data_IF_300967286801
#
_entry.id   IF_300967286801
#
_cell.length_a   1.000
_cell.length_b   1.000
_cell.length_c   1.000
_cell.angle_alpha   90.00
_cell.angle_beta   90.00
_cell.angle_gamma   90.00
#
_symmetry.space_group_name_H-M   'P 1'
#
loop_
_entity.id
_entity.type
_entity.pdbx_description
1 polymer ?
#
# COMPACT_ATOMS: atom_id res chain seq x y z
N UNK A 1 48.26 3.72 10.76
CA UNK A 1 47.46 2.62 10.02
C UNK A 1 46.68 2.12 11.16
N UNK A 2 46.06 2.68 12.14
CA UNK A 2 45.21 1.82 13.15
C UNK A 2 44.23 2.91 13.66
N UNK A 3 44.37 4.25 13.26
CA UNK A 3 43.23 5.33 13.74
C UNK A 3 41.83 5.18 12.62
N UNK A 4 42.23 4.66 11.80
CA UNK A 4 41.23 3.98 10.77
C UNK A 4 39.62 3.24 11.27
N UNK A 5 40.16 2.72 12.16
CA UNK A 5 39.22 1.48 13.14
C UNK A 5 38.74 1.84 14.51
N UNK A 6 38.63 2.95 14.95
CA UNK A 6 38.07 3.51 15.84
C UNK A 6 36.95 4.62 15.23
N UNK A 7 36.73 4.50 14.19
CA UNK A 7 35.46 5.04 13.99
C UNK A 7 34.45 4.22 13.47
N UNK A 8 34.31 3.32 13.85
CA UNK A 8 33.38 2.17 14.25
C UNK A 8 32.23 2.72 15.25
N UNK A 9 31.88 4.09 15.33
CA UNK A 9 30.83 4.24 16.23
C UNK A 9 29.67 4.23 16.20
N UNK A 10 28.97 3.17 16.64
CA UNK A 10 27.19 3.41 16.29
C UNK A 10 27.05 3.24 14.54
N UNK A 11 27.61 1.63 14.14
CA UNK A 11 26.53 1.07 12.80
C UNK A 11 24.93 0.83 13.28
N UNK A 12 24.13 1.86 13.82
CA UNK A 12 22.83 1.51 13.83
C UNK A 12 22.36 0.07 13.45
N UNK A 13 22.43 -0.83 13.83
CA UNK A 13 22.07 -2.14 12.92
C UNK A 13 20.21 -2.29 13.06
N UNK A 14 20.15 -1.57 11.45
CA UNK A 14 18.47 -1.62 11.12
C UNK A 14 18.06 -3.37 11.18
N UNK A 15 17.57 -3.61 12.35
CA UNK A 15 16.92 -4.81 12.80
C UNK A 15 15.65 -4.87 12.75
N UNK A 16 14.71 -4.31 11.59
CA UNK A 16 13.49 -4.08 11.08
C UNK A 16 13.25 -4.29 9.32
N UNK A 17 12.20 -4.65 8.55
CA UNK A 17 11.80 -4.64 7.69
C UNK A 17 11.91 -3.08 6.95
N UNK A 18 12.36 -3.04 5.68
CA UNK A 18 12.70 -1.68 5.66
C UNK A 18 11.25 -1.44 4.38
N UNK A 19 10.49 -0.57 4.61
CA UNK A 19 9.61 -0.18 3.81
C UNK A 19 9.76 0.98 2.83
N UNK A 20 9.13 1.63 2.17
CA UNK A 20 9.48 3.03 1.78
C UNK A 20 9.55 4.49 2.35
N UNK A 21 8.59 4.15 3.58
CA UNK A 21 9.06 4.97 4.77
C UNK A 21 10.34 5.10 5.86
N UNK A 22 10.65 4.12 6.05
CA UNK A 22 11.69 3.83 6.10
C UNK A 22 12.97 3.65 5.42
N UNK A 23 13.21 3.41 4.37
CA UNK A 23 14.36 3.98 3.60
C UNK A 23 14.15 5.27 3.27
N UNK A 24 13.19 6.38 3.26
CA UNK A 24 13.18 7.87 2.95
C UNK A 24 14.02 8.79 4.02
N UNK A 25 13.76 8.19 5.84
CA UNK A 25 13.78 8.27 6.71
C UNK A 25 15.81 7.91 6.84
N UNK A 26 15.69 6.88 6.15
CA UNK A 26 17.35 6.44 6.47
C UNK A 26 18.05 7.44 5.68
N UNK A 27 17.90 7.98 4.51
CA UNK A 27 18.16 9.16 3.47
C UNK A 27 18.06 10.29 4.40
N UNK A 28 17.31 10.18 4.67
CA UNK A 28 17.41 11.60 5.49
C UNK A 28 18.42 11.60 6.39
N UNK A 29 18.44 11.28 7.28
CA UNK A 29 19.72 10.87 8.52
C UNK A 29 20.62 10.58 7.56
N UNK A 30 21.04 9.67 6.94
CA UNK A 30 22.21 9.73 6.41
C UNK A 30 22.96 11.18 5.48
N UNK A 31 21.64 11.74 4.53
CA UNK A 31 22.01 13.12 4.53
C UNK A 31 22.67 14.12 5.58
N UNK A 32 21.57 13.95 6.76
CA UNK A 32 22.09 14.92 7.81
C UNK A 32 23.56 14.64 8.53
N UNK A 33 24.22 13.63 8.36
CA UNK A 33 25.37 12.85 9.31
C UNK A 33 26.74 13.35 7.75
N UNK A 34 26.25 12.76 7.13
CA UNK A 34 27.39 12.56 6.03
C UNK A 34 27.24 13.01 4.74
N UNK A 35 26.22 13.98 4.34
CA UNK A 35 25.82 15.19 3.19
C UNK A 35 25.75 14.31 2.01
N UNK A 36 24.93 15.30 1.02
CA UNK A 36 24.63 14.97 -0.08
C UNK A 36 25.37 13.70 -1.20
N UNK A 37 26.78 14.23 -1.18
CA UNK A 37 27.37 13.52 -2.09
C UNK A 37 27.82 12.05 -1.45
N UNK A 38 28.27 11.70 -0.03
CA UNK A 38 28.74 10.41 0.24
C UNK A 38 27.47 9.69 0.36
N UNK A 39 26.17 9.91 0.94
CA UNK A 39 24.93 9.15 0.92
C UNK A 39 24.56 8.81 -0.43
N UNK A 40 24.93 9.85 -1.67
CA UNK A 40 24.63 8.80 -3.06
C UNK A 40 25.18 7.55 -3.45
N UNK A 41 26.54 8.12 -3.02
CA UNK A 41 27.61 6.60 -3.14
C UNK A 41 26.94 5.09 -2.18
N UNK A 42 26.20 5.72 -0.96
CA UNK A 42 25.57 4.34 -0.19
C UNK A 42 24.49 4.16 -1.25
N UNK A 43 23.41 5.24 -1.53
CA UNK A 43 22.21 4.54 -2.20
C UNK A 43 22.74 3.92 -3.33
N UNK A 44 23.54 3.96 -4.28
CA UNK A 44 23.79 3.59 -5.13
C UNK A 44 24.13 1.86 -5.12
N UNK A 45 24.97 1.62 -3.85
CA UNK A 45 25.29 0.44 -2.80
C UNK A 45 23.89 -0.33 -2.70
N UNK A 46 22.78 0.39 -2.49
CA UNK A 46 21.43 -0.31 -1.73
C UNK A 46 20.46 -0.27 -2.79
N UNK A 47 20.70 -0.12 -3.71
CA UNK A 47 19.85 -0.30 -4.99
C UNK A 47 20.55 -1.32 -5.72
N UNK A 48 21.83 -1.53 -5.89
CA UNK A 48 22.55 -2.85 -6.26
C UNK A 48 22.26 -4.14 -5.74
N UNK A 49 22.07 -3.84 -4.17
CA UNK A 49 21.52 -4.71 -3.53
C UNK A 49 20.18 -5.19 -3.52
N UNK A 50 19.30 -4.15 -3.92
CA UNK A 50 18.05 -4.63 -3.99
C UNK A 50 17.80 -5.29 -5.21
N UNK A 51 18.11 -4.65 -6.37
CA UNK A 51 18.21 -5.48 -7.46
C UNK A 51 18.18 -6.96 -7.34
N UNK A 52 19.81 -7.06 -6.95
CA UNK A 52 20.39 -8.25 -6.64
C UNK A 52 19.39 -9.74 -5.78
N UNK A 53 18.92 -8.74 -4.81
CA UNK A 53 17.59 -9.53 -3.70
C UNK A 53 16.52 -9.84 -4.38
N UNK A 54 15.89 -8.65 -5.32
CA UNK A 54 15.06 -9.27 -6.09
C UNK A 54 14.68 -9.36 -6.94
N UNK A 55 15.82 -10.12 -7.99
CA UNK A 55 15.97 -11.03 -8.93
C UNK A 55 16.22 -12.04 -8.38
N UNK A 56 17.35 -12.39 -6.96
CA UNK A 56 17.28 -13.71 -6.47
C UNK A 56 15.85 -14.00 -5.50
N UNK A 57 14.87 -13.52 -4.93
CA UNK A 57 14.17 -14.11 -4.48
C UNK A 57 12.87 -14.02 -5.39
N UNK A 58 13.31 -13.93 -6.99
CA UNK A 58 12.33 -14.33 -7.55
C UNK A 58 10.80 -13.61 -7.65
N UNK A 59 10.01 -12.79 -7.23
CA UNK A 59 8.96 -12.50 -6.55
C UNK A 59 8.03 -12.90 -7.72
N UNK A 60 6.90 -13.13 -8.35
CA UNK A 60 5.45 -13.67 -9.08
C UNK A 60 4.59 -12.83 -8.40
N UNK A 61 3.52 -12.41 -9.66
CA UNK A 61 2.53 -12.40 -9.30
C UNK A 61 1.38 -13.56 -10.36
N UNK A 62 0.60 -14.36 -9.21
CA UNK A 62 -0.12 -15.35 -10.47
C UNK A 62 -1.58 -15.25 -10.17
N UNK A 63 -2.42 -15.76 -10.59
CA UNK A 63 -3.96 -15.49 -10.34
C UNK A 63 -4.28 -16.03 -8.87
N UNK A 64 -3.74 -17.17 -8.49
CA UNK A 64 -4.00 -17.51 -6.95
C UNK A 64 -3.77 -16.08 -5.75
N UNK A 65 -2.88 -15.16 -6.45
CA UNK A 65 -2.46 -13.71 -5.50
C UNK A 65 -3.77 -13.61 -5.18
N UNK A 66 -4.31 -13.18 -5.87
CA UNK A 66 -5.81 -12.22 -5.89
C UNK A 66 -6.78 -13.09 -5.40
N UNK A 67 -6.48 -12.76 -4.06
CA UNK A 67 -7.53 -13.34 -2.80
C UNK A 67 -9.20 -12.71 -2.87
N UNK A 68 -9.95 -13.32 -3.11
CA UNK A 68 -11.36 -12.89 -2.99
C UNK A 68 -11.67 -13.52 -1.43
N UNK A 69 -12.25 -12.56 -1.53
CA UNK A 69 -13.36 -12.14 0.08
C UNK A 69 -14.27 -13.18 -0.20
N UNK A 70 -14.29 -14.05 0.99
CA UNK A 70 -15.52 -15.56 1.09
C UNK A 70 -17.08 -14.61 0.83
N UNK A 71 -16.93 -13.64 1.27
CA UNK A 71 -18.46 -12.68 1.69
C UNK A 71 -18.81 -11.85 1.12
N UNK A 72 -17.92 -11.59 -0.10
CA UNK A 72 -18.24 -10.79 -1.83
C UNK A 72 -19.84 -11.23 -2.06
N UNK A 73 -19.97 -12.43 -2.51
CA UNK A 73 -21.22 -12.88 -2.92
C UNK A 73 -22.07 -12.42 -1.52
N UNK A 74 -22.42 -12.25 -0.82
CA UNK A 74 -23.37 -12.13 0.17
C UNK A 74 -23.43 -10.44 -0.06
N UNK A 75 -22.30 -9.42 -0.07
CA UNK A 75 -22.25 -8.04 0.03
C UNK A 75 -22.97 -7.69 -1.23
N UNK A 76 -22.80 -8.57 -2.41
CA UNK A 76 -23.37 -8.25 -3.72
C UNK A 76 -25.05 -8.36 -3.66
N UNK A 77 -25.14 -9.35 -2.99
CA UNK A 77 -26.66 -9.70 -2.51
C UNK A 77 -27.63 -8.67 -1.80
N UNK A 78 -27.29 -9.02 -0.90
CA UNK A 78 -27.39 -7.58 0.25
C UNK A 78 -27.50 -6.21 -0.96
N UNK A 79 -26.67 -6.03 -1.36
CA UNK A 79 -26.40 -4.22 -2.27
C UNK A 79 -27.58 -4.95 -3.34
N UNK A 80 -28.21 -5.94 -3.88
CA UNK A 80 -28.91 -5.88 -5.24
C UNK A 80 -30.34 -6.18 -4.53
N UNK A 81 -30.47 -6.55 -3.43
CA UNK A 81 -31.92 -6.44 -2.70
C UNK A 81 -32.16 -4.95 -2.19
N UNK A 82 -30.97 -4.03 -1.62
CA UNK A 82 -31.39 -2.60 -1.13
C UNK A 82 -31.84 -1.88 -2.39
N UNK A 83 -30.90 -2.32 -3.32
CA UNK A 83 -31.48 -1.54 -5.18
C UNK A 83 -32.70 -1.90 -5.22
N UNK A 84 -33.15 -3.31 -5.33
CA UNK A 84 -35.03 -3.77 -5.35
C UNK A 84 -35.87 -2.82 -4.99
N UNK A 85 -35.54 -3.18 -3.33
CA UNK A 85 -36.38 -2.01 -2.58
C UNK A 85 -36.25 -0.48 -2.92
N UNK A 86 -35.28 -0.06 -3.40
CA UNK A 86 -35.33 1.38 -3.92
C UNK A 86 -36.45 1.25 -4.98
N UNK A 87 -35.74 0.63 -5.89
CA UNK A 87 -36.73 0.53 -7.27
C UNK A 87 -38.39 0.52 -7.08
N UNK A 88 -38.70 -0.11 -5.86
CA UNK A 88 -40.20 -0.19 -6.31
C UNK A 88 -40.81 1.15 -5.06
N UNK A 89 -39.95 1.81 -4.49
CA UNK A 89 -40.12 3.23 -3.79
C UNK A 89 -40.04 4.08 -4.75
N UNK A 90 -39.43 4.17 -5.45
CA UNK A 90 -39.79 4.84 -6.61
C UNK A 90 -40.72 4.88 -7.31
N UNK A 91 -41.15 3.26 -7.91
CA UNK A 91 -42.23 3.18 -8.46
C UNK A 91 -43.73 3.57 -7.74
N UNK A 92 -43.85 3.62 -6.45
CA UNK A 92 -44.74 4.23 -5.85
C UNK A 92 -44.78 5.69 -6.12
N UNK A 93 -43.90 6.32 -6.43
CA UNK A 93 -43.96 8.06 -6.14
C UNK A 93 -43.24 7.90 -4.92
N UNK A 94 -42.83 7.49 -3.96
CA UNK A 94 -42.15 7.87 -2.81
C UNK A 94 -40.56 8.78 -3.26
N UNK A 95 -39.65 8.15 -4.03
CA UNK A 95 -38.36 8.83 -4.10
C UNK A 95 -38.35 9.20 -5.33
N UNK A 96 -37.93 10.68 -5.34
CA UNK A 96 -37.29 11.48 -6.54
C UNK A 96 -36.08 10.89 -7.44
N UNK A 97 -36.13 11.26 -8.71
CA UNK A 97 -35.28 10.57 -9.78
C UNK A 97 -33.58 11.16 -9.14
N UNK A 98 -33.43 12.03 -8.61
CA UNK A 98 -31.61 12.62 -7.84
C UNK A 98 -31.64 12.00 -6.56
N UNK A 99 -32.58 11.90 -5.60
CA UNK A 99 -32.78 10.84 -4.57
C UNK A 99 -32.49 9.47 -4.57
N UNK A 100 -33.08 9.05 -5.84
CA UNK A 100 -32.56 7.39 -5.95
C UNK A 100 -31.50 7.03 -6.48
N UNK A 101 -30.79 8.50 -7.63
CA UNK A 101 -29.22 7.95 -7.83
C UNK A 101 -28.39 7.84 -6.39
N UNK A 102 -28.68 9.00 -5.64
CA UNK A 102 -27.66 9.49 -4.20
C UNK A 102 -27.65 8.13 -3.48
N UNK A 103 -28.74 7.61 -3.31
CA UNK A 103 -28.95 6.02 -2.50
C UNK A 103 -28.59 5.04 -3.23
N UNK A 104 -28.79 4.27 -4.58
CA UNK A 104 -27.81 3.98 -5.09
C UNK A 104 -26.64 3.60 -5.00
N UNK A 105 -26.25 4.52 -5.29
CA UNK A 105 -24.16 5.43 -4.98
C UNK A 105 -24.12 4.49 -3.49
N UNK A 106 -24.96 5.26 -2.30
CA UNK A 106 -24.72 5.00 -0.81
C UNK A 106 -25.01 3.15 -0.79
N UNK A 107 -25.81 2.70 -1.36
CA UNK A 107 -25.97 1.44 -1.46
C UNK A 107 -24.52 0.71 -1.81
N UNK A 108 -23.99 0.32 -2.78
CA UNK A 108 -22.93 0.43 -3.67
C UNK A 108 -21.59 0.66 -2.73
N UNK A 109 -21.05 1.94 -2.25
CA UNK A 109 -20.51 1.97 -2.01
C UNK A 109 -20.32 1.77 -0.51
N UNK A 110 -21.46 1.50 0.57
CA UNK A 110 -21.00 1.01 1.48
C UNK A 110 -20.54 -0.50 1.73
N UNK A 111 -20.64 -1.05 0.60
CA UNK A 111 -20.33 -2.70 0.35
C UNK A 111 -18.79 -2.90 -0.46
N UNK A 112 -18.48 -1.51 -0.98
CA UNK A 112 -17.11 -1.61 -1.40
C UNK A 112 -15.94 -2.11 -0.35
#
# INVERSE_FOLDING_TARGET
>A
MEVLMAERANLVFHNKAIDGTAMKRLISTLIEHFGMAYTSHILDQVKTLGFQQTTATSISLGIDDLLTIPSKGWLVQDAEQQSLILEKHHQYGNVHAVEKLRQSIEIWYAKS
#
